data_IF_366953221279
#
_entry.id   IF_366953221279
#
_cell.length_a   1.000
_cell.length_b   1.000
_cell.length_c   1.000
_cell.angle_alpha   90.00
_cell.angle_beta   90.00
_cell.angle_gamma   90.00
#
_symmetry.space_group_name_H-M   'P 1'
#
loop_
_entity.id
_entity.type
_entity.pdbx_description
1 polymer ?
#
# COMPACT_ATOMS: atom_id res chain seq x y z
N UNK A 1 -5.15 15.63 -19.05
CA UNK A 1 -5.46 14.85 -18.01
C UNK A 1 -5.31 14.88 -16.62
N UNK A 2 -6.01 14.66 -15.99
CA UNK A 2 -5.56 15.23 -14.48
C UNK A 2 -5.08 13.75 -14.12
N UNK A 3 -3.98 14.22 -13.10
CA UNK A 3 -3.19 13.50 -12.16
C UNK A 3 -3.84 12.61 -11.27
N UNK A 4 -4.97 13.20 -10.86
CA UNK A 4 -5.96 12.91 -9.59
C UNK A 4 -6.40 11.59 -10.20
N UNK A 5 -7.54 11.80 -11.32
CA UNK A 5 -7.99 11.19 -12.18
C UNK A 5 -6.78 9.92 -12.45
N UNK A 6 -5.89 10.24 -12.91
CA UNK A 6 -5.13 8.77 -13.34
C UNK A 6 -4.41 8.24 -11.60
N UNK A 7 -4.45 8.50 -10.90
CA UNK A 7 -4.45 7.96 -9.55
C UNK A 7 -5.42 7.69 -9.34
N UNK A 8 -6.71 7.91 -9.24
CA UNK A 8 -8.16 7.49 -9.30
C UNK A 8 -8.07 6.10 -9.25
N UNK A 9 -7.92 5.91 -10.73
CA UNK A 9 -8.32 4.78 -12.15
C UNK A 9 -7.19 3.88 -11.62
N UNK A 10 -6.39 4.21 -11.29
CA UNK A 10 -4.40 3.12 -11.33
C UNK A 10 -4.90 2.78 -9.76
N UNK A 11 -5.47 3.06 -8.74
CA UNK A 11 -6.24 2.52 -7.63
C UNK A 11 -7.07 1.46 -8.25
N UNK A 12 -8.11 1.89 -8.45
CA UNK A 12 -9.39 1.03 -8.98
C UNK A 12 -8.83 -0.27 -9.91
N UNK A 13 -8.03 -0.08 -10.71
CA UNK A 13 -7.72 -1.31 -11.64
C UNK A 13 -6.84 -2.15 -10.60
N UNK A 14 -6.10 -1.78 -9.97
CA UNK A 14 -5.31 -2.73 -8.70
C UNK A 14 -5.87 -2.92 -7.63
N UNK A 15 -7.25 -2.63 -7.39
CA UNK A 15 -7.82 -4.06 -6.79
C UNK A 15 -8.22 -4.99 -7.47
N UNK A 16 -8.45 -4.34 -8.66
CA UNK A 16 -9.47 -5.93 -9.94
C UNK A 16 -8.14 -6.67 -9.75
N UNK A 17 -7.00 -6.36 -10.18
CA UNK A 17 -6.27 -6.91 -10.39
C UNK A 17 -5.48 -8.05 -9.50
N UNK A 18 -5.27 -7.45 -8.27
CA UNK A 18 -5.09 -7.99 -7.23
C UNK A 18 -6.09 -9.55 -6.64
N UNK A 19 -7.31 -9.10 -6.87
CA UNK A 19 -8.69 -9.52 -6.70
C UNK A 19 -8.08 -11.12 -7.62
N UNK A 20 -8.02 -10.19 -9.12
CA UNK A 20 -8.16 -11.46 -9.71
C UNK A 20 -6.45 -12.77 -9.78
N UNK A 21 -5.80 -11.86 -9.06
CA UNK A 21 -4.38 -12.92 -8.98
C UNK A 21 -4.41 -13.63 -7.71
N UNK A 22 -5.32 -13.69 -6.81
CA UNK A 22 -5.31 -14.14 -5.17
C UNK A 22 -5.02 -15.63 -5.41
N UNK A 23 -4.57 -16.18 -4.81
CA UNK A 23 -4.52 -17.85 -5.00
C UNK A 23 -3.82 -18.23 -6.36
N UNK A 24 -4.67 -19.42 -6.79
CA UNK A 24 -4.51 -19.76 -7.92
C UNK A 24 -5.67 -19.49 -9.05
N UNK A 25 -7.05 -19.65 -8.45
CA UNK A 25 -8.08 -18.88 -9.46
C UNK A 25 -8.93 -17.51 -9.43
N UNK A 26 -8.34 -16.97 -8.44
CA UNK A 26 -8.28 -15.39 -8.03
C UNK A 26 -9.91 -15.40 -7.36
N UNK A 27 -10.35 -14.42 -6.73
CA UNK A 27 -11.53 -14.26 -6.02
C UNK A 27 -12.55 -13.67 -7.15
N UNK A 28 -13.36 -14.03 -6.93
CA UNK A 28 -15.02 -13.03 -7.48
C UNK A 28 -15.34 -11.84 -6.61
N UNK A 29 -15.55 -11.34 -7.02
CA UNK A 29 -16.05 -9.71 -6.63
C UNK A 29 -16.72 -9.95 -5.27
N UNK A 30 -18.02 -11.03 -5.24
CA UNK A 30 -18.95 -11.28 -4.24
C UNK A 30 -18.28 -11.78 -2.86
N UNK A 31 -16.61 -12.98 -3.57
CA UNK A 31 -16.18 -13.27 -2.43
C UNK A 31 -15.48 -12.26 -1.47
N UNK A 32 -14.71 -11.40 -2.69
CA UNK A 32 -13.82 -10.73 -1.72
C UNK A 32 -14.87 -9.53 -0.47
N UNK A 33 -16.14 -8.98 -1.38
CA UNK A 33 -16.83 -8.34 -0.36
C UNK A 33 -17.50 -9.21 0.82
N UNK A 34 -17.51 -10.35 0.79
CA UNK A 34 -17.93 -11.23 1.95
C UNK A 34 -16.48 -11.09 3.24
N UNK A 35 -14.94 -11.31 2.26
CA UNK A 35 -14.39 -11.44 3.01
C UNK A 35 -13.74 -9.88 3.86
N UNK A 36 -14.30 -8.68 2.80
CA UNK A 36 -14.09 -7.16 4.05
C UNK A 36 -15.30 -6.52 4.57
N UNK A 37 -16.46 -7.19 4.14
CA UNK A 37 -16.99 -7.44 4.89
C UNK A 37 -18.52 -6.09 3.89
N UNK A 38 -18.01 -6.37 3.51
CA UNK A 38 -18.81 -5.20 2.28
C UNK A 38 -20.38 -5.95 1.16
N UNK A 39 -21.24 -4.76 0.37
CA UNK A 39 -21.92 -5.68 -0.43
C UNK A 39 -20.64 -5.68 -1.86
N UNK A 40 -21.42 -6.22 -2.64
CA UNK A 40 -20.58 -7.20 -3.84
C UNK A 40 -20.87 -5.81 -4.52
N UNK A 41 -22.11 -4.54 -4.54
CA UNK A 41 -21.66 -3.78 -5.08
C UNK A 41 -20.39 -2.43 -4.84
N UNK A 42 -20.27 -2.72 -3.63
CA UNK A 42 -19.10 -1.56 -3.22
C UNK A 42 -17.85 -2.09 -3.95
N UNK A 43 -17.56 -3.49 -4.00
CA UNK A 43 -16.64 -4.01 -4.35
C UNK A 43 -16.33 -3.41 -6.39
N UNK A 44 -17.31 -3.75 -7.06
CA UNK A 44 -17.95 -2.91 -8.27
C UNK A 44 -17.54 -1.82 -8.63
N UNK A 45 -17.87 -0.84 -7.99
CA UNK A 45 -17.60 0.64 -7.69
C UNK A 45 -16.22 1.12 -7.30
N UNK A 46 -15.19 0.56 -6.33
CA UNK A 46 -14.58 0.72 -6.16
C UNK A 46 -13.52 0.17 -7.71
N UNK A 47 -13.67 -0.91 -8.26
CA UNK A 47 -12.94 -1.26 -9.48
C UNK A 47 -13.11 -0.50 -10.45
N UNK A 48 -14.54 0.35 -10.51
CA UNK A 48 -14.45 1.03 -11.54
C UNK A 48 -14.28 2.29 -11.65
N UNK A 49 -14.03 3.12 -10.14
CA UNK A 49 -13.77 4.20 -10.15
C UNK A 49 -14.78 5.12 -9.56
N UNK A 50 -16.00 4.70 -9.71
CA UNK A 50 -17.43 5.10 -9.23
C UNK A 50 -17.02 5.45 -8.07
N UNK A 51 -16.96 4.79 -6.58
CA UNK A 51 -16.45 5.29 -5.41
C UNK A 51 -14.87 4.92 -5.61
N UNK A 52 -14.58 5.97 -4.51
CA UNK A 52 -12.75 6.00 -4.05
C UNK A 52 -12.85 5.17 -2.74
N UNK A 53 -12.25 4.01 -2.10
CA UNK A 53 -12.08 3.58 -0.66
C UNK A 53 -11.18 4.44 -0.38
N UNK A 54 -11.43 4.24 0.81
CA UNK A 54 -11.04 5.11 2.27
C UNK A 54 -9.16 4.04 2.09
N UNK A 55 -8.14 5.29 3.12
CA UNK A 55 -7.59 4.15 3.78
C UNK A 55 -7.75 3.19 4.41
N UNK A 56 -9.25 3.07 5.30
CA UNK A 56 -9.18 2.03 5.89
C UNK A 56 -9.63 1.04 4.82
N UNK A 57 -10.48 1.72 4.04
CA UNK A 57 -11.14 -0.19 3.27
C UNK A 57 -9.56 -0.29 2.54
N UNK A 58 -8.10 0.08 2.05
CA UNK A 58 -7.61 -0.36 1.39
C UNK A 58 -6.97 -1.14 2.56
N UNK A 59 -6.14 -0.96 3.60
CA UNK A 59 -6.33 -1.60 4.89
C UNK A 59 -6.76 -2.82 4.73
N UNK A 60 -8.20 -2.63 4.72
CA UNK A 60 -8.63 -4.20 4.65
C UNK A 60 -8.46 -5.15 3.86
N UNK A 61 -8.98 -4.62 2.89
CA UNK A 61 -8.77 -5.16 1.51
C UNK A 61 -6.98 -6.00 1.15
N UNK A 62 -5.87 -5.24 1.99
CA UNK A 62 -4.86 -5.84 1.78
C UNK A 62 -4.38 -6.70 2.58
N UNK A 63 -5.16 -6.86 3.52
CA UNK A 63 -5.48 -8.28 4.74
C UNK A 63 -6.01 -8.95 4.15
N UNK A 64 -7.19 -9.09 3.77
CA UNK A 64 -7.64 -9.92 3.11
C UNK A 64 -7.29 -10.62 1.44
N UNK A 65 -6.64 -9.70 1.06
CA UNK A 65 -5.52 -10.15 0.00
C UNK A 65 -4.22 -10.65 0.23
N UNK A 66 -3.76 -10.40 1.45
CA UNK A 66 -2.76 -10.94 1.69
C UNK A 66 -1.34 -9.86 1.18
N UNK A 67 -1.64 -9.13 0.74
CA UNK A 67 -0.57 -8.05 0.05
C UNK A 67 -0.53 -6.67 0.82
N UNK A 68 0.63 -5.96 0.56
CA UNK A 68 0.80 -4.78 1.36
C UNK A 68 -0.33 -3.78 0.92
N UNK A 69 -0.22 -2.54 1.35
CA UNK A 69 -1.35 -1.75 1.22
C UNK A 69 -0.89 -0.84 -0.40
N UNK A 70 0.66 -0.67 -0.16
CA UNK A 70 1.66 -0.01 -0.92
C UNK A 70 1.91 -0.64 -2.96
N UNK A 71 0.67 -2.03 -2.86
CA UNK A 71 0.35 -2.74 -3.98
C UNK A 71 -0.81 -1.94 -4.62
N UNK A 72 -1.23 -1.08 -4.02
CA UNK A 72 -2.57 -0.77 -4.79
C UNK A 72 -2.06 0.62 -5.36
N UNK A 73 -0.78 1.20 -4.89
CA UNK A 73 -0.50 2.63 -5.38
C UNK A 73 1.10 2.35 -6.78
N UNK A 74 0.83 3.57 -7.29
CA UNK A 74 1.85 3.36 -8.79
C UNK A 74 3.14 3.50 -7.64
N UNK A 75 4.32 2.95 -8.58
CA UNK A 75 5.62 3.31 -8.04
C UNK A 75 6.08 4.70 -8.80
N UNK A 76 6.76 5.41 -8.18
CA UNK A 76 7.54 6.56 -9.18
C UNK A 76 8.57 6.01 -9.70
N UNK A 77 9.05 6.54 -10.80
CA UNK A 77 10.50 5.99 -11.76
C UNK A 77 11.63 6.50 -10.49
N UNK A 78 11.31 7.69 -9.67
CA UNK A 78 12.54 8.68 -8.91
C UNK A 78 12.36 7.84 -7.59
N UNK A 79 11.96 7.17 -7.10
CA UNK A 79 11.75 6.46 -5.85
C UNK A 79 11.86 4.29 -6.22
N UNK A 80 12.02 4.11 -7.30
CA UNK A 80 12.30 2.90 -7.44
C UNK A 80 13.51 1.86 -6.31
N UNK A 81 14.64 2.87 -6.71
CA UNK A 81 15.83 2.81 -5.78
C UNK A 81 15.40 2.26 -4.29
N UNK A 82 14.63 3.78 -3.81
CA UNK A 82 14.41 3.63 -3.05
C UNK A 82 13.64 2.71 -2.13
N UNK A 83 12.24 2.55 -2.90
CA UNK A 83 11.49 1.29 -2.65
C UNK A 83 11.79 0.04 -2.35
N UNK A 84 13.14 -0.76 -3.43
CA UNK A 84 13.69 -1.84 -3.24
C UNK A 84 13.90 -1.47 -2.13
N UNK A 85 14.87 -0.89 -1.56
CA UNK A 85 15.55 -0.65 -0.22
C UNK A 85 14.43 -0.60 1.00
N UNK A 86 13.17 0.20 0.91
CA UNK A 86 12.41 0.21 1.84
C UNK A 86 11.71 -1.08 1.89
N UNK A 87 11.34 -1.67 0.90
CA UNK A 87 10.89 -3.31 0.65
C UNK A 87 11.91 -3.87 1.51
N UNK A 88 12.86 -4.29 1.02
CA UNK A 88 13.75 -4.95 1.65
C UNK A 88 14.31 -4.84 3.54
N UNK A 89 14.14 -3.61 3.67
CA UNK A 89 14.28 -3.47 5.47
C UNK A 89 13.17 -4.02 5.51
N UNK A 90 11.70 -3.79 5.08
CA UNK A 90 10.21 -4.26 6.14
C UNK A 90 10.51 -5.88 5.98
N UNK A 91 10.92 -6.39 5.24
CA UNK A 91 11.23 -7.94 4.70
C UNK A 91 12.24 -8.66 6.23
N UNK A 92 13.41 -7.33 6.59
CA UNK A 92 14.20 -8.29 7.12
C UNK A 92 13.96 -7.97 8.51
N UNK A 93 13.24 -6.59 8.66
CA UNK A 93 12.24 -5.99 10.09
C UNK A 93 11.03 -7.31 10.20
N UNK A 94 10.45 -7.88 9.51
CA UNK A 94 9.53 -8.81 9.65
C UNK A 94 10.06 -9.93 10.67
N UNK A 95 11.18 -10.26 10.98
CA UNK A 95 11.97 -11.03 11.54
C UNK A 95 12.05 -10.57 12.61
N UNK A 96 12.08 -9.63 12.53
CA UNK A 96 12.76 -8.76 14.59
C UNK A 96 11.64 -8.93 15.64
N UNK A 97 12.08 -8.62 16.66
CA UNK A 97 10.99 -8.81 18.28
C UNK A 97 10.67 -7.24 18.03
N UNK A 98 9.62 -7.12 18.98
CA UNK A 98 9.01 -6.14 19.34
C UNK A 98 10.44 -4.94 19.89
N UNK A 99 10.92 -5.36 20.34
CA UNK A 99 12.13 -4.94 21.23
C UNK A 99 12.96 -3.94 20.08
N UNK A 100 13.32 -4.63 18.81
CA UNK A 100 14.40 -4.55 18.21
C UNK A 100 13.60 -3.32 16.84
N UNK A 101 12.39 -3.61 16.91
CA UNK A 101 11.63 -2.86 16.45
C UNK A 101 11.14 -1.35 16.42
N UNK A 102 10.90 -1.48 17.80
CA UNK A 102 11.42 -0.04 18.77
C UNK A 102 12.71 0.52 18.44
N UNK A 103 13.71 0.15 18.70
CA UNK A 103 15.02 0.53 18.41
C UNK A 103 15.40 0.86 16.94
N UNK A 104 14.77 0.25 15.94
CA UNK A 104 14.80 0.33 14.58
C UNK A 104 14.00 1.74 14.19
N UNK A 105 13.17 2.23 14.71
CA UNK A 105 12.01 3.06 15.02
C UNK A 105 12.75 4.04 15.56
N UNK A 106 13.16 3.97 16.45
CA UNK A 106 14.55 5.10 17.17
C UNK A 106 15.28 6.04 16.24
N UNK A 107 15.74 4.86 15.71
CA UNK A 107 17.07 4.92 14.89
C UNK A 107 16.91 5.65 13.88
N UNK A 108 15.69 5.22 13.04
CA UNK A 108 15.17 5.85 11.56
C UNK A 108 14.67 7.33 12.03
N UNK A 109 14.36 7.48 12.83
CA UNK A 109 13.73 9.12 13.50
C UNK A 109 14.86 9.81 13.58
N UNK A 110 16.09 9.10 14.08
CA UNK A 110 17.09 9.83 14.78
C UNK A 110 17.80 10.56 13.22
N UNK A 111 17.65 9.20 11.91
CA UNK A 111 18.47 9.64 11.11
C UNK A 111 18.16 10.69 10.37
N UNK A 112 16.49 10.28 10.02
CA UNK A 112 15.40 11.47 9.47
C UNK A 112 15.53 13.35 9.94
N UNK A 113 15.90 13.26 11.22
CA UNK A 113 15.83 14.26 12.22
C UNK A 113 17.32 14.92 12.02
N UNK A 114 18.43 14.46 11.62
CA UNK A 114 19.31 14.86 10.94
C UNK A 114 19.73 15.17 9.74
N UNK A 115 18.92 14.11 9.43
CA UNK A 115 18.92 14.60 7.60
C UNK A 115 18.12 16.06 7.43
N UNK A 116 17.17 15.67 8.16
CA UNK A 116 16.43 17.63 8.16
C UNK A 116 17.21 18.80 8.42
N UNK A 117 18.18 18.26 9.67
CA UNK A 117 18.80 19.67 10.26
C UNK A 117 19.96 19.70 9.20
N UNK A 118 21.11 19.07 8.51
CA UNK A 118 21.74 19.06 7.68
C UNK A 118 21.45 19.88 6.52
N UNK A 119 20.09 19.59 6.05
CA UNK A 119 19.86 20.32 4.53
C UNK A 119 19.20 21.69 5.22
N UNK A 120 19.02 21.94 6.35
CA UNK A 120 18.37 23.27 6.77
C UNK A 120 20.16 23.80 6.88
N UNK A 121 21.25 23.59 7.24
CA UNK A 121 22.35 23.88 7.96
C UNK A 121 22.85 24.54 6.10
N UNK A 122 22.89 23.72 5.22
CA UNK A 122 23.43 24.10 4.06
C UNK A 122 22.40 25.27 3.37
N UNK A 123 21.06 25.58 3.76
CA UNK A 123 20.29 26.85 3.25
C UNK A 123 20.64 28.06 3.74
#
# INVERSE_FOLDING_TARGET
MSRNASMREYVARRIRELRNDYGKEGLSQEALAKMVGVATNTISRWETGTYQPTLDDLETLSRALGVSILKFFPKTDTQDKKGEKVDALLRTASGLDEGDLEELRKYAEFRRARSIYKSRAKG
#
